data_IF_256111717058
#
_entry.id   IF_256111717058
#
_cell.length_a   1.000
_cell.length_b   1.000
_cell.length_c   1.000
_cell.angle_alpha   90.00
_cell.angle_beta   90.00
_cell.angle_gamma   90.00
#
_symmetry.space_group_name_H-M   'P 1'
#
loop_
_entity.id
_entity.type
_entity.pdbx_description
1 polymer ?
#
# COMPACT_ATOMS: atom_id res chain seq x y z
N UNK A 1 84.75 2.73 34.14
CA UNK A 1 83.61 2.89 33.03
C UNK A 1 82.08 2.89 33.52
N UNK A 2 81.87 4.05 32.95
CA UNK A 2 80.22 4.02 33.71
C UNK A 2 80.12 5.45 34.32
N UNK A 3 79.82 6.41 34.05
CA UNK A 3 79.73 8.38 34.29
C UNK A 3 78.97 8.12 35.61
N UNK A 4 78.90 8.80 36.54
CA UNK A 4 78.41 9.60 37.70
C UNK A 4 77.15 10.37 36.88
N UNK A 5 75.72 10.77 37.55
CA UNK A 5 75.51 11.85 37.46
C UNK A 5 74.93 12.22 38.91
N UNK A 6 74.43 13.43 39.14
CA UNK A 6 74.39 13.78 40.78
C UNK A 6 72.31 13.55 40.79
N UNK A 7 72.27 13.71 42.08
CA UNK A 7 70.71 14.14 42.33
C UNK A 7 70.92 15.65 42.55
N UNK A 8 69.67 16.49 42.77
CA UNK A 8 69.60 17.45 43.38
C UNK A 8 67.79 17.22 44.07
N UNK A 9 67.93 17.79 44.99
CA UNK A 9 67.15 18.04 45.67
C UNK A 9 65.68 19.14 45.57
N UNK A 10 64.62 18.75 46.17
CA UNK A 10 63.87 20.25 46.98
C UNK A 10 63.90 21.54 45.94
N UNK A 11 62.88 21.39 44.96
CA UNK A 11 61.62 22.69 45.59
C UNK A 11 60.32 22.61 44.77
N UNK A 12 59.55 23.73 45.22
CA UNK A 12 58.18 23.91 44.85
C UNK A 12 57.17 22.85 45.22
N UNK A 13 57.07 23.29 46.00
CA UNK A 13 55.43 23.49 47.32
C UNK A 13 54.38 23.75 46.01
N UNK A 14 53.24 22.77 46.80
CA UNK A 14 51.94 22.63 46.42
C UNK A 14 51.57 24.23 46.06
N UNK A 15 50.65 24.88 44.96
CA UNK A 15 50.05 25.74 44.79
C UNK A 15 48.52 25.21 44.56
N UNK A 16 47.50 25.08 45.36
CA UNK A 16 46.32 25.13 45.13
C UNK A 16 46.00 25.69 44.14
N UNK A 17 45.17 25.34 42.88
CA UNK A 17 44.52 25.98 42.19
C UNK A 17 43.47 25.78 41.80
N UNK A 18 42.06 26.54 42.30
CA UNK A 18 40.83 26.18 42.42
C UNK A 18 40.73 25.71 41.30
N UNK A 19 40.05 24.53 40.86
CA UNK A 19 39.50 24.10 39.90
C UNK A 19 37.99 25.16 39.63
N UNK A 20 37.99 26.27 39.01
CA UNK A 20 37.13 26.61 38.96
C UNK A 20 35.52 25.65 38.24
N UNK A 21 34.70 25.67 38.94
CA UNK A 21 33.36 25.44 38.40
C UNK A 21 32.99 25.29 37.01
N UNK A 22 33.21 24.17 36.16
CA UNK A 22 33.03 23.85 34.74
C UNK A 22 31.37 24.13 35.31
N UNK A 23 30.67 25.46 34.72
CA UNK A 23 29.36 25.57 34.69
C UNK A 23 29.01 24.06 34.14
N UNK A 24 27.98 23.57 35.17
CA UNK A 24 27.21 22.48 33.89
C UNK A 24 26.38 23.44 33.10
N UNK A 25 26.43 23.39 32.16
CA UNK A 25 25.62 23.96 30.71
C UNK A 25 24.10 23.16 31.03
N UNK A 26 22.89 23.99 31.33
CA UNK A 26 21.83 23.06 31.96
C UNK A 26 21.64 22.19 30.79
N UNK A 27 21.32 21.00 30.50
CA UNK A 27 21.42 20.20 30.03
C UNK A 27 19.85 20.58 28.91
N UNK A 28 19.09 21.50 28.83
CA UNK A 28 17.31 21.63 28.93
C UNK A 28 17.80 21.55 27.04
N UNK A 29 16.69 20.92 27.11
CA UNK A 29 16.22 21.17 25.65
C UNK A 29 15.20 22.16 25.22
N UNK A 30 16.21 22.90 23.81
CA UNK A 30 15.84 24.21 23.46
C UNK A 30 14.21 24.09 22.89
N UNK A 31 13.23 24.78 23.25
CA UNK A 31 11.98 24.75 22.92
C UNK A 31 11.85 25.80 21.69
N UNK A 32 11.59 25.17 20.86
CA UNK A 32 11.02 25.36 19.05
C UNK A 32 9.74 25.63 19.09
N UNK A 33 9.19 26.77 19.34
CA UNK A 33 7.45 27.45 18.60
C UNK A 33 7.21 26.79 17.35
N UNK A 34 7.24 25.68 16.38
CA UNK A 34 7.47 25.45 15.12
C UNK A 34 5.58 26.37 14.54
N UNK A 35 4.87 26.66 15.38
CA UNK A 35 3.63 27.11 15.01
C UNK A 35 4.01 29.11 13.90
N UNK A 36 4.93 29.38 14.16
CA UNK A 36 5.23 30.96 13.56
C UNK A 36 5.09 30.25 12.21
N UNK A 37 5.10 32.15 11.38
CA UNK A 37 5.27 32.17 10.31
C UNK A 37 6.81 31.97 9.78
N UNK A 38 7.99 32.28 10.38
CA UNK A 38 9.45 31.84 10.08
C UNK A 38 9.14 30.46 9.86
N UNK A 39 8.88 29.58 10.73
CA UNK A 39 8.32 28.46 10.19
C UNK A 39 7.97 27.81 9.21
N UNK A 40 7.16 28.77 8.68
CA UNK A 40 5.62 28.37 7.49
C UNK A 40 7.09 28.60 6.37
N UNK A 41 7.34 29.75 5.93
CA UNK A 41 8.50 29.99 5.29
C UNK A 41 10.00 28.75 5.16
N UNK A 42 10.57 28.57 6.09
CA UNK A 42 11.27 27.39 6.51
C UNK A 42 11.02 26.76 5.47
N UNK A 43 9.87 26.17 5.80
CA UNK A 43 9.39 24.83 5.24
C UNK A 43 9.15 24.64 4.12
N UNK A 44 8.50 26.09 3.62
CA UNK A 44 7.61 26.32 2.28
C UNK A 44 9.70 25.64 0.87
N UNK A 45 10.44 26.21 1.89
CA UNK A 45 11.90 26.10 0.93
C UNK A 45 12.68 25.08 1.27
N UNK A 46 12.16 24.09 2.02
CA UNK A 46 12.94 22.99 2.21
C UNK A 46 12.14 22.07 1.35
N UNK A 47 13.78 20.94 1.04
CA UNK A 47 13.64 19.66 0.43
C UNK A 47 12.41 18.89 0.59
N UNK A 48 12.00 18.11 -0.56
CA UNK A 48 10.76 17.36 -0.38
C UNK A 48 11.21 15.95 -0.25
N UNK A 49 11.07 14.97 0.42
CA UNK A 49 11.28 13.77 0.82
C UNK A 49 10.32 12.81 0.24
N UNK A 50 10.55 11.41 -0.28
CA UNK A 50 9.00 10.80 -0.34
C UNK A 50 9.27 9.66 0.67
N UNK A 51 8.31 8.90 1.37
CA UNK A 51 7.97 7.89 2.22
C UNK A 51 8.74 6.55 1.56
N UNK A 52 9.73 5.92 2.00
CA UNK A 52 10.00 4.19 1.42
C UNK A 52 10.26 3.62 2.36
N UNK A 53 9.79 3.55 4.04
CA UNK A 53 9.46 2.79 4.58
C UNK A 53 8.81 1.42 4.31
N UNK A 54 9.46 0.47 4.63
CA UNK A 54 8.34 -0.93 4.98
C UNK A 54 7.90 -1.02 6.39
N UNK A 55 6.77 -1.50 6.64
CA UNK A 55 6.18 -1.73 7.92
C UNK A 55 5.65 -3.34 7.59
N UNK A 56 5.41 -3.89 8.78
CA UNK A 56 4.99 -5.43 8.79
C UNK A 56 3.40 -4.44 9.39
N UNK A 57 2.26 -5.00 9.34
CA UNK A 57 0.94 -4.63 9.66
C UNK A 57 0.25 -5.70 9.85
N UNK A 58 -1.03 -5.93 10.90
CA UNK A 58 -1.52 -7.00 10.97
C UNK A 58 -2.93 -5.92 12.26
N UNK A 59 -4.21 -7.19 11.27
CA UNK A 59 -5.49 -6.69 11.85
C UNK A 59 -5.49 -7.17 13.13
N UNK A 60 -5.96 -6.01 13.94
CA UNK A 60 -5.89 -6.56 15.70
C UNK A 60 -7.73 -7.43 16.10
N UNK A 61 -7.56 -8.29 16.13
CA UNK A 61 -8.70 -9.24 16.83
C UNK A 61 -9.81 -8.43 17.63
N UNK A 62 -9.20 -7.56 18.82
CA UNK A 62 -9.67 -6.54 19.68
C UNK A 62 -9.63 -6.71 21.14
N UNK A 63 -8.85 -6.41 21.92
CA UNK A 63 -8.65 -6.42 23.60
C UNK A 63 -7.08 -6.38 23.33
N UNK A 64 -6.04 -6.54 22.51
CA UNK A 64 -4.74 -6.44 22.55
C UNK A 64 -4.42 -5.32 22.95
N UNK A 65 -3.62 -4.94 24.04
CA UNK A 65 -2.52 -3.78 24.78
C UNK A 65 -1.59 -3.80 24.18
N UNK A 66 -1.01 -2.90 23.67
CA UNK A 66 0.23 -2.77 22.92
C UNK A 66 0.65 -1.85 23.96
N UNK A 67 2.29 -1.56 23.71
CA UNK A 67 2.68 -0.78 24.55
C UNK A 67 3.58 -0.06 23.44
N UNK A 68 3.80 1.23 22.99
CA UNK A 68 4.32 1.49 21.89
C UNK A 68 5.96 1.84 22.72
N UNK A 69 6.84 1.12 22.22
CA UNK A 69 8.30 1.33 23.20
C UNK A 69 9.16 1.84 21.74
N UNK A 70 9.80 3.28 21.95
CA UNK A 70 10.70 3.51 21.33
C UNK A 70 11.92 2.63 21.34
N UNK A 71 12.75 2.88 20.36
CA UNK A 71 13.79 2.13 19.63
C UNK A 71 15.06 2.02 21.15
N UNK A 72 15.02 3.74 22.19
CA UNK A 72 15.60 3.51 22.86
C UNK A 72 15.37 2.50 24.21
N UNK A 73 13.91 2.00 24.53
CA UNK A 73 13.47 1.19 24.79
C UNK A 73 12.26 1.77 26.16
N UNK A 74 12.03 3.09 25.81
CA UNK A 74 11.45 4.07 26.74
C UNK A 74 9.39 3.60 26.38
N UNK A 75 8.69 3.46 26.83
CA UNK A 75 7.66 2.98 27.28
C UNK A 75 6.81 4.33 26.75
N UNK A 76 6.29 4.55 25.63
CA UNK A 76 5.56 6.36 25.60
C UNK A 76 4.06 6.23 25.48
N UNK A 77 3.13 4.99 25.08
CA UNK A 77 1.72 4.92 25.41
C UNK A 77 1.43 3.56 25.56
N UNK A 78 0.94 3.63 26.08
CA UNK A 78 -0.37 2.19 26.49
C UNK A 78 -1.65 2.20 25.57
N UNK A 79 -1.78 1.22 24.92
CA UNK A 79 -3.18 1.63 23.96
C UNK A 79 -3.87 0.13 23.60
N UNK A 80 -4.95 -0.08 23.63
CA UNK A 80 -6.08 -0.95 23.46
C UNK A 80 -6.80 -1.24 22.26
N UNK A 81 -6.19 -2.69 21.30
CA UNK A 81 -7.03 -2.07 20.03
C UNK A 81 -8.13 -2.35 19.97
N UNK A 82 -9.28 -1.73 19.13
CA UNK A 82 -10.20 -2.45 19.00
C UNK A 82 -10.40 -3.30 17.53
N UNK A 83 -11.34 -4.66 17.22
CA UNK A 83 -11.70 -5.05 16.41
C UNK A 83 -11.36 -4.45 15.13
N UNK A 84 -11.02 -4.60 14.14
CA UNK A 84 -10.39 -3.64 12.91
C UNK A 84 -9.20 -2.75 13.31
N UNK A 85 -8.87 -2.51 14.37
CA UNK A 85 -7.79 -1.62 14.24
C UNK A 85 -6.68 -2.33 13.87
N UNK A 86 -5.39 -1.82 13.45
CA UNK A 86 -4.40 -2.02 12.35
C UNK A 86 -3.17 -1.94 13.69
N UNK A 87 -2.51 -2.97 14.17
CA UNK A 87 -1.66 -3.22 14.68
C UNK A 87 0.42 -2.77 13.66
N UNK A 88 0.83 -1.73 13.27
CA UNK A 88 1.75 -1.82 12.34
C UNK A 88 3.07 -2.13 13.43
N UNK A 89 4.20 -2.68 13.16
CA UNK A 89 5.65 -2.78 13.48
C UNK A 89 6.60 -2.59 12.45
N UNK A 90 7.35 -1.31 12.50
CA UNK A 90 8.17 -0.64 11.92
C UNK A 90 9.34 -2.13 12.11
N UNK A 91 10.27 -1.67 11.06
CA UNK A 91 11.67 -2.17 10.81
C UNK A 91 12.12 -2.45 12.19
N UNK A 92 12.72 -1.19 13.50
CA UNK A 92 12.69 -1.28 14.05
C UNK A 92 12.37 -1.76 15.30
N UNK A 93 11.53 -2.62 15.21
CA UNK A 93 10.51 -3.58 16.14
C UNK A 93 9.50 -2.33 17.07
N UNK A 94 9.55 -0.99 16.60
CA UNK A 94 8.49 -0.70 17.23
C UNK A 94 7.06 -0.67 16.78
N UNK A 95 6.07 -0.96 17.19
CA UNK A 95 4.62 -1.58 17.65
C UNK A 95 3.38 -0.06 17.92
N UNK A 96 2.84 -0.22 17.19
CA UNK A 96 1.34 0.98 17.37
C UNK A 96 0.56 0.94 16.94
N UNK A 97 -0.98 1.58 17.13
CA UNK A 97 -1.77 0.67 17.36
C UNK A 97 -2.71 2.20 15.74
N UNK A 98 -3.41 1.79 14.68
CA UNK A 98 -3.96 2.69 14.14
C UNK A 98 -5.13 2.40 13.54
N UNK A 99 -6.25 2.94 13.50
CA UNK A 99 -7.36 2.46 12.87
C UNK A 99 -7.67 2.35 10.90
N UNK A 100 -8.31 1.55 10.85
CA UNK A 100 -8.51 0.86 9.49
C UNK A 100 -7.90 1.99 8.37
N UNK A 101 -9.16 3.44 8.57
CA UNK A 101 -8.98 3.93 8.02
C UNK A 101 -7.60 4.96 7.62
N UNK A 102 -7.28 5.42 8.67
CA UNK A 102 -6.22 5.99 8.72
C UNK A 102 -4.84 4.93 8.30
N UNK A 103 -5.00 3.48 8.44
CA UNK A 103 -4.37 3.14 8.01
C UNK A 103 -3.52 3.15 6.38
N UNK A 104 -5.00 3.05 5.31
CA UNK A 104 -5.49 3.03 4.15
C UNK A 104 -4.80 4.45 3.57
N UNK A 105 -4.66 5.02 4.40
CA UNK A 105 -4.42 7.03 3.98
C UNK A 105 -3.06 7.26 3.99
N UNK A 106 -1.98 6.14 4.76
CA UNK A 106 -0.96 6.45 4.94
C UNK A 106 0.16 5.15 4.48
N UNK A 107 -0.69 3.92 3.74
CA UNK A 107 -0.19 2.58 3.51
C UNK A 107 -0.38 2.06 1.86
N UNK A 108 0.58 1.60 1.66
CA UNK A 108 -0.08 0.65 0.36
C UNK A 108 0.97 -0.83 0.67
N UNK A 109 -0.14 -1.69 0.71
CA UNK A 109 0.10 -3.22 0.40
C UNK A 109 1.17 -3.23 -1.02
N UNK A 110 2.22 -4.46 -0.06
CA UNK A 110 3.75 -4.69 -1.24
C UNK A 110 2.83 -6.37 -2.06
N UNK A 111 4.39 -6.63 -2.53
CA UNK A 111 4.06 -8.31 -3.14
C UNK A 111 4.15 -9.44 -2.24
N UNK A 112 5.30 -8.71 -1.22
CA UNK A 112 5.07 -9.74 0.25
C UNK A 112 3.92 -9.15 1.20
N UNK A 113 3.44 -10.56 1.64
CA UNK A 113 2.02 -10.51 2.87
C UNK A 113 2.03 -9.94 4.36
N UNK A 114 1.64 -9.40 4.66
CA UNK A 114 1.53 -8.47 6.01
C UNK A 114 2.62 -7.70 5.69
N UNK A 115 3.08 -7.06 4.49
CA UNK A 115 4.14 -6.20 4.28
C UNK A 115 3.72 -4.59 4.02
N UNK A 116 3.57 -3.25 4.14
CA UNK A 116 3.31 -2.40 3.64
C UNK A 116 4.26 -1.38 3.39
N UNK A 117 4.04 -0.52 2.40
CA UNK A 117 4.87 0.81 2.31
C UNK A 117 4.04 2.01 2.75
N UNK A 118 4.71 2.58 3.40
CA UNK A 118 4.47 4.30 3.67
C UNK A 118 4.46 4.79 2.81
N UNK A 119 3.21 5.80 2.48
CA UNK A 119 2.80 6.57 1.17
C UNK A 119 3.08 8.44 2.08
N UNK A 120 3.16 8.76 0.93
CA UNK A 120 3.44 10.25 1.09
C UNK A 120 4.48 10.52 1.24
N UNK A 121 4.72 12.46 0.80
CA UNK A 121 5.70 13.38 0.76
C UNK A 121 6.06 14.03 1.92
N UNK A 122 6.69 14.14 2.60
CA UNK A 122 7.05 15.39 3.16
C UNK A 122 8.72 16.58 2.93
N UNK A 123 7.62 17.79 3.58
CA UNK A 123 8.70 19.12 3.52
C UNK A 123 9.81 18.74 4.57
N UNK A 124 11.03 18.80 4.50
CA UNK A 124 12.14 18.30 5.86
C UNK A 124 13.15 19.43 5.61
N UNK A 125 13.61 19.60 7.07
CA UNK A 125 15.19 20.36 6.93
C UNK A 125 15.20 20.23 8.44
N UNK A 126 17.13 20.24 8.12
CA UNK A 126 18.04 20.19 9.35
C UNK A 126 17.16 20.48 10.87
N UNK A 127 17.35 20.15 12.53
CA UNK A 127 17.72 21.46 13.31
C UNK A 127 18.69 22.24 13.15
N UNK A 128 18.46 23.53 12.95
CA UNK A 128 18.86 24.62 13.06
C UNK A 128 19.92 24.87 14.34
N UNK A 129 19.57 24.88 15.09
CA UNK A 129 20.03 24.97 16.14
C UNK A 129 21.32 24.36 16.94
N UNK A 130 21.63 22.84 16.08
CA UNK A 130 22.78 22.30 16.46
C UNK A 130 22.51 20.99 18.58
N UNK A 131 21.53 21.86 18.42
CA UNK A 131 21.42 21.45 20.05
C UNK A 131 20.17 20.78 20.53
N UNK A 132 19.83 19.93 21.49
CA UNK A 132 18.71 19.22 21.77
C UNK A 132 17.59 20.39 21.64
N UNK A 133 16.50 19.97 21.01
CA UNK A 133 15.37 20.37 20.85
C UNK A 133 14.10 20.11 21.63
N UNK A 134 13.08 20.63 21.65
CA UNK A 134 11.76 20.32 22.01
C UNK A 134 10.45 20.84 21.42
N UNK A 135 9.91 19.93 20.88
CA UNK A 135 8.39 20.85 20.02
C UNK A 135 7.23 20.52 21.05
N UNK A 136 5.98 21.52 21.43
CA UNK A 136 4.47 21.12 21.40
C UNK A 136 4.16 19.94 19.96
N UNK A 137 3.70 19.20 19.61
CA UNK A 137 3.39 18.35 18.64
C UNK A 137 2.04 18.33 18.44
N UNK A 138 1.87 18.53 16.94
CA UNK A 138 0.31 18.30 17.05
C UNK A 138 -0.48 17.53 17.56
N UNK A 139 -0.28 16.34 17.73
CA UNK A 139 -1.30 15.90 18.45
C UNK A 139 -1.12 16.50 20.16
N UNK A 140 -0.21 17.29 20.68
CA UNK A 140 -0.76 17.78 21.85
C UNK A 140 0.72 17.03 22.88
N UNK A 141 1.39 16.62 22.36
CA UNK A 141 2.65 16.36 23.55
C UNK A 141 3.45 17.01 23.33
N UNK A 142 4.61 16.71 24.28
CA UNK A 142 5.68 17.18 23.91
C UNK A 142 6.70 16.24 22.54
N UNK A 143 7.69 16.62 21.78
CA UNK A 143 8.21 15.46 21.45
C UNK A 143 9.62 16.46 21.31
N UNK A 144 10.55 15.25 21.69
CA UNK A 144 11.91 16.16 21.86
C UNK A 144 12.92 14.98 20.80
N UNK A 145 13.97 15.92 20.75
CA UNK A 145 14.81 15.36 19.29
C UNK A 145 16.18 16.04 19.82
N UNK A 146 17.08 15.13 18.89
CA UNK A 146 18.65 15.44 19.39
C UNK A 146 19.12 16.63 18.51
N UNK A 147 20.76 16.30 18.54
CA UNK A 147 21.62 17.92 17.94
C UNK A 147 21.28 17.77 16.67
N UNK A 148 20.97 16.66 15.60
CA UNK A 148 21.18 16.16 14.18
C UNK A 148 19.64 15.79 14.18
N UNK A 149 18.64 15.80 14.80
CA UNK A 149 17.57 15.36 14.32
C UNK A 149 16.89 16.68 12.82
N UNK A 150 15.56 16.20 12.68
CA UNK A 150 15.46 16.96 11.35
C UNK A 150 13.77 17.38 11.65
N UNK A 151 13.14 18.63 11.08
CA UNK A 151 11.87 19.03 11.29
C UNK A 151 11.31 18.89 10.02
N UNK A 152 10.11 18.68 9.98
CA UNK A 152 9.01 17.71 8.96
C UNK A 152 7.84 18.51 8.74
N UNK A 153 7.14 18.78 7.84
CA UNK A 153 5.91 19.12 7.39
C UNK A 153 5.28 18.07 6.23
N UNK A 154 3.72 17.62 6.28
CA UNK A 154 3.41 17.15 5.10
C UNK A 154 3.37 17.50 4.13
N UNK A 155 3.81 17.27 2.77
CA UNK A 155 4.11 17.84 1.87
C UNK A 155 2.20 17.30 1.13
N UNK A 156 1.41 18.06 0.29
CA UNK A 156 0.79 17.52 -0.31
C UNK A 156 0.97 17.76 -1.58
N UNK A 157 1.31 16.85 -2.67
CA UNK A 157 1.52 17.40 -4.25
C UNK A 157 0.30 18.24 -4.48
N UNK A 158 -1.22 17.79 -4.59
CA UNK A 158 -1.96 18.59 -4.97
C UNK A 158 -2.15 19.88 -4.72
N UNK A 159 -1.52 20.51 -3.48
CA UNK A 159 -1.59 21.99 -3.45
C UNK A 159 0.14 22.06 -2.67
N UNK A 160 1.11 22.26 -3.39
CA UNK A 160 2.91 22.52 -3.48
C UNK A 160 2.75 23.44 -2.09
N UNK A 161 1.72 24.57 -2.52
CA UNK A 161 2.47 25.71 -2.06
C UNK A 161 1.57 25.72 -0.23
N UNK A 162 0.62 24.73 -0.03
CA UNK A 162 -0.08 24.83 0.95
C UNK A 162 1.50 24.07 2.48
N UNK A 163 1.83 24.84 3.41
CA UNK A 163 2.30 24.43 4.26
C UNK A 163 1.76 24.13 5.38
N UNK A 164 1.63 23.25 5.68
CA UNK A 164 1.03 21.72 6.92
C UNK A 164 1.12 22.63 8.04
N UNK A 165 0.48 23.23 9.12
CA UNK A 165 0.25 23.30 10.52
C UNK A 165 1.33 21.78 11.66
N UNK A 166 0.82 20.95 10.62
CA UNK A 166 1.17 19.72 11.46
C UNK A 166 2.65 19.19 11.62
N UNK A 167 3.44 20.22 12.25
CA UNK A 167 5.30 20.27 12.10
C UNK A 167 5.54 19.07 12.87
N UNK A 168 6.39 18.43 13.07
CA UNK A 168 7.09 17.49 14.13
C UNK A 168 8.47 17.22 14.01
N UNK A 169 9.34 16.63 14.81
CA UNK A 169 10.86 16.00 14.84
C UNK A 169 10.63 14.46 14.25
N UNK A 170 11.65 14.25 13.84
CA UNK A 170 12.26 12.99 13.24
C UNK A 170 13.53 12.66 13.07
N UNK A 171 13.85 11.80 14.20
CA UNK A 171 15.64 11.43 14.55
C UNK A 171 16.31 11.34 13.47
N UNK A 172 17.50 11.43 13.28
CA UNK A 172 18.22 11.20 12.41
C UNK A 172 18.56 10.00 11.23
N UNK A 173 18.37 8.82 12.62
CA UNK A 173 18.41 7.09 11.79
C UNK A 173 16.68 7.11 11.48
N UNK A 174 15.90 7.32 12.12
CA UNK A 174 14.52 7.38 11.66
C UNK A 174 14.43 7.82 10.16
N UNK A 175 14.58 8.92 10.20
CA UNK A 175 14.94 9.87 8.59
C UNK A 175 15.20 9.10 7.65
N UNK A 176 17.11 8.17 7.76
CA UNK A 176 17.62 7.70 6.75
C UNK A 176 17.01 6.11 6.16
N UNK A 177 16.40 5.34 7.74
CA UNK A 177 15.67 4.70 7.19
C UNK A 177 14.05 4.38 6.59
N UNK A 178 14.04 5.65 6.14
CA UNK A 178 12.12 5.97 5.81
C UNK A 178 11.93 6.68 4.80
N UNK A 179 13.05 7.86 4.79
CA UNK A 179 12.91 8.77 4.10
C UNK A 179 14.19 9.01 2.37
N UNK A 180 13.59 9.26 1.16
CA UNK A 180 14.41 9.52 0.38
C UNK A 180 14.06 10.87 -0.32
N UNK A 181 15.01 11.38 -1.25
CA UNK A 181 14.82 13.03 -1.88
C UNK A 181 13.64 12.47 -2.68
N UNK A 182 12.79 13.36 -3.46
CA UNK A 182 11.81 13.20 -3.97
C UNK A 182 12.40 13.70 -5.51
N UNK A 183 13.56 13.72 -5.61
CA UNK A 183 14.88 13.30 -6.61
C UNK A 183 15.21 12.31 -7.23
N UNK A 184 14.31 11.29 -6.63
CA UNK A 184 15.07 9.80 -7.29
C UNK A 184 14.01 9.50 -8.02
N UNK A 185 14.40 9.78 -9.42
CA UNK A 185 13.31 9.39 -10.17
C UNK A 185 13.50 8.13 -10.88
N UNK A 186 12.39 7.50 -10.86
CA UNK A 186 12.16 6.47 -11.88
C UNK A 186 12.67 6.50 -13.02
N UNK A 187 13.62 6.44 -13.58
CA UNK A 187 13.96 6.97 -14.97
C UNK A 187 13.39 6.58 -16.07
N UNK A 188 12.34 5.33 -15.76
CA UNK A 188 11.29 4.87 -16.65
C UNK A 188 10.54 5.59 -16.98
N UNK A 189 9.76 6.21 -16.37
CA UNK A 189 8.64 7.25 -16.77
C UNK A 189 8.94 8.76 -17.13
N UNK A 190 9.88 9.40 -16.62
CA UNK A 190 10.52 10.55 -17.38
C UNK A 190 10.94 10.50 -18.65
N UNK A 191 11.62 9.31 -18.90
CA UNK A 191 12.19 9.44 -20.41
C UNK A 191 10.82 8.84 -21.36
N UNK A 192 9.70 8.53 -20.75
CA UNK A 192 8.50 8.45 -21.87
C UNK A 192 7.84 9.92 -21.78
N UNK A 193 7.85 10.12 -20.96
CA UNK A 193 6.97 11.59 -21.09
C UNK A 193 7.83 12.79 -21.53
N UNK A 194 9.28 12.66 -22.09
CA UNK A 194 9.86 13.60 -22.80
C UNK A 194 9.80 13.02 -23.94
N UNK A 195 10.04 11.76 -24.42
CA UNK A 195 10.11 11.37 -25.22
C UNK A 195 8.89 11.81 -26.69
N UNK A 196 7.74 11.84 -25.30
CA UNK A 196 6.03 11.71 -25.74
C UNK A 196 5.93 13.23 -26.35
N UNK A 197 6.95 14.37 -25.61
CA UNK A 197 6.50 15.63 -25.53
C UNK A 197 7.38 16.22 -26.97
N UNK A 198 8.52 16.04 -27.02
CA UNK A 198 9.45 16.11 -27.81
C UNK A 198 9.09 15.68 -29.91
N UNK A 199 8.26 14.37 -29.78
CA UNK A 199 8.01 13.99 -31.13
C UNK A 199 6.92 14.97 -31.82
N UNK A 200 6.37 15.95 -31.14
CA UNK A 200 5.08 16.06 -31.43
C UNK A 200 5.23 18.35 -31.55
N UNK A 201 6.70 18.79 -31.47
CA UNK A 201 6.62 19.64 -32.29
C UNK A 201 6.58 19.54 -33.95
N UNK A 202 5.74 19.86 -34.32
CA UNK A 202 4.96 20.79 -35.26
C UNK A 202 3.96 20.73 -36.35
N UNK A 203 3.73 21.90 -36.70
CA UNK A 203 3.02 22.52 -37.73
C UNK A 203 1.78 21.75 -38.31
N UNK A 204 0.70 23.07 -37.27
CA UNK A 204 -0.96 23.25 -37.61
C UNK A 204 -0.98 23.29 -39.24
N UNK A 205 -1.62 22.65 -39.52
CA UNK A 205 -2.78 22.38 -40.63
C UNK A 205 -4.10 22.99 -40.77
N UNK A 206 -4.26 24.43 -40.88
CA UNK A 206 -5.51 25.38 -40.47
C UNK A 206 -6.74 24.65 -41.35
N UNK A 207 -6.81 23.35 -42.13
CA UNK A 207 -7.73 22.84 -42.95
C UNK A 207 -8.29 21.71 -42.75
N UNK A 208 -9.67 21.56 -42.26
CA UNK A 208 -10.36 20.15 -41.99
C UNK A 208 -10.86 19.68 -42.61
N UNK A 209 -10.91 17.84 -43.19
CA UNK A 209 -11.37 17.72 -44.37
C UNK A 209 -12.56 17.83 -44.30
N UNK A 210 -13.57 17.94 -45.42
CA UNK A 210 -14.85 18.53 -46.08
C UNK A 210 -15.88 17.49 -45.31
N UNK A 211 -15.70 16.62 -45.69
CA UNK A 211 -16.55 15.11 -45.42
C UNK A 211 -15.94 14.17 -44.20
N UNK A 212 -16.69 13.77 -43.18
CA UNK A 212 -16.09 13.00 -42.26
C UNK A 212 -15.98 11.43 -42.72
N UNK A 213 -14.69 10.72 -42.09
CA UNK A 213 -14.52 9.51 -42.29
C UNK A 213 -14.86 8.58 -41.06
N UNK A 214 -15.59 7.54 -41.58
CA UNK A 214 -15.73 6.43 -40.53
C UNK A 214 -14.01 6.38 -39.76
N UNK A 215 -14.38 6.08 -38.45
CA UNK A 215 -13.34 5.39 -37.57
C UNK A 215 -14.06 4.06 -37.18
N UNK A 216 -12.93 3.00 -36.37
CA UNK A 216 -13.15 2.06 -35.71
C UNK A 216 -12.39 2.08 -34.22
N UNK A 217 -13.17 1.60 -33.32
CA UNK A 217 -12.59 1.48 -31.86
C UNK A 217 -12.33 0.52 -31.88
N UNK A 218 -11.34 0.06 -31.33
CA UNK A 218 -10.28 -1.70 -30.76
C UNK A 218 -11.73 -1.74 -29.78
N UNK A 219 -11.77 -2.83 -29.96
CA UNK A 219 -13.06 -3.95 -29.13
C UNK A 219 -12.23 -3.94 -27.73
N UNK A 220 -13.39 -3.40 -26.88
CA UNK A 220 -13.05 -3.15 -25.28
C UNK A 220 -12.71 -1.75 -24.76
N UNK A 221 -12.31 -0.92 -25.91
CA UNK A 221 -11.96 0.03 -25.76
C UNK A 221 -13.21 1.20 -24.51
N UNK A 222 -12.74 2.00 -23.88
CA UNK A 222 -13.30 2.69 -23.16
C UNK A 222 -14.31 4.14 -24.17
N UNK A 223 -15.03 4.36 -23.27
CA UNK A 223 -15.89 5.58 -23.86
C UNK A 223 -15.43 6.98 -23.93
N UNK A 224 -14.54 6.96 -22.57
CA UNK A 224 -13.07 8.37 -22.17
C UNK A 224 -12.37 8.03 -23.86
N UNK A 225 -11.38 7.11 -23.80
CA UNK A 225 -10.82 6.94 -24.99
C UNK A 225 -10.91 7.69 -26.17
N UNK A 226 -12.61 7.00 -26.56
CA UNK A 226 -12.98 7.58 -27.71
C UNK A 226 -13.17 9.34 -27.95
N UNK A 227 -13.51 9.37 -26.86
CA UNK A 227 -14.02 11.17 -27.01
C UNK A 227 -12.53 11.57 -26.92
N UNK A 228 -11.37 11.03 -25.97
CA UNK A 228 -10.00 11.90 -26.44
C UNK A 228 -9.35 11.60 -27.86
N UNK A 229 -9.65 10.59 -28.31
CA UNK A 229 -9.16 10.37 -29.65
C UNK A 229 -9.66 11.07 -30.35
N UNK A 230 -11.00 11.46 -30.65
CA UNK A 230 -11.57 12.38 -31.41
C UNK A 230 -11.32 13.95 -31.34
N UNK A 231 -11.40 14.32 -30.24
CA UNK A 231 -10.59 15.34 -29.81
C UNK A 231 -9.32 15.73 -30.51
N UNK A 232 -8.39 14.51 -30.07
CA UNK A 232 -6.96 14.49 -31.15
C UNK A 232 -7.06 14.80 -32.21
N UNK A 233 -8.38 14.07 -33.40
CA UNK A 233 -8.18 14.26 -34.74
C UNK A 233 -9.01 15.06 -35.55
N UNK A 234 -9.75 15.95 -34.01
CA UNK A 234 -10.62 17.46 -34.60
C UNK A 234 -8.96 18.45 -34.29
N UNK A 235 -7.91 18.09 -33.91
CA UNK A 235 -6.69 18.99 -33.03
C UNK A 235 -5.94 19.09 -34.36
N UNK A 236 -6.27 17.72 -35.10
CA UNK A 236 -4.71 17.53 -36.50
C UNK A 236 -5.98 17.86 -37.65
N UNK A 237 -7.27 18.28 -37.34
CA UNK A 237 -8.13 18.62 -39.32
C UNK A 237 -8.24 17.58 -39.39
N UNK A 238 -8.75 16.30 -39.01
CA UNK A 238 -9.05 15.30 -39.46
C UNK A 238 -10.81 15.31 -38.66
N UNK A 239 -11.76 14.74 -39.83
CA UNK A 239 -13.01 14.58 -39.55
C UNK A 239 -13.21 12.99 -39.54
N UNK A 240 -13.78 12.74 -38.08
CA UNK A 240 -13.83 11.28 -37.93
C UNK A 240 -15.34 11.14 -37.30
N UNK A 241 -16.14 9.84 -37.74
CA UNK A 241 -16.96 9.35 -36.56
C UNK A 241 -16.61 8.50 -36.36
N UNK A 242 -17.51 8.04 -34.79
CA UNK A 242 -17.18 6.62 -34.60
C UNK A 242 -18.50 6.26 -33.83
N UNK A 243 -19.09 4.95 -33.55
CA UNK A 243 -19.65 4.33 -33.03
C UNK A 243 -19.57 3.68 -31.75
N UNK A 244 -20.04 4.02 -30.64
CA UNK A 244 -19.69 3.70 -29.34
C UNK A 244 -20.99 3.36 -28.71
N UNK A 245 -21.43 1.19 -28.84
CA UNK A 245 -22.35 0.97 -27.90
C UNK A 245 -23.86 1.41 -28.82
N UNK A 246 -24.00 1.94 -30.03
CA UNK A 246 -24.86 2.42 -30.83
C UNK A 246 -25.38 3.97 -30.56
N UNK A 247 -24.52 4.66 -29.74
CA UNK A 247 -24.07 6.51 -29.77
C UNK A 247 -22.93 6.33 -30.77
N UNK A 248 -23.45 7.88 -32.22
CA UNK A 248 -22.61 8.03 -32.62
C UNK A 248 -22.01 9.14 -32.65
N UNK A 249 -20.44 9.59 -32.49
CA UNK A 249 -19.83 10.40 -32.26
C UNK A 249 -18.89 11.00 -33.01
N UNK A 250 -18.80 12.48 -32.63
CA UNK A 250 -18.14 13.03 -34.02
C UNK A 250 -16.79 13.92 -33.42
N UNK A 251 -15.68 13.79 -33.88
CA UNK A 251 -14.31 14.83 -34.26
C UNK A 251 -14.83 16.36 -33.93
N UNK A 252 -15.39 16.76 -35.00
CA UNK A 252 -16.03 17.87 -35.05
C UNK A 252 -16.66 18.89 -34.38
N UNK A 253 -17.65 17.85 -33.84
CA UNK A 253 -18.97 18.45 -32.22
C UNK A 253 -17.82 18.61 -31.52
N UNK A 254 -17.18 17.14 -31.08
CA UNK A 254 -16.21 17.23 -29.76
C UNK A 254 -15.19 18.02 -29.70
N UNK A 255 -14.41 18.67 -30.84
CA UNK A 255 -13.62 19.92 -30.95
C UNK A 255 -13.71 21.14 -30.78
N UNK A 256 -15.06 21.82 -31.32
CA UNK A 256 -15.92 22.42 -31.34
C UNK A 256 -16.64 23.04 -29.72
N UNK A 257 -16.89 21.66 -29.11
CA UNK A 257 -17.89 21.91 -27.96
C UNK A 257 -16.35 22.54 -26.52
N UNK A 258 -15.11 21.34 -27.27
CA UNK A 258 -14.12 21.24 -26.35
C UNK A 258 -14.39 19.95 -25.19
N UNK A 259 -13.39 19.65 -25.23
CA UNK A 259 -13.21 18.43 -24.61
C UNK A 259 -13.33 18.05 -23.09
N UNK A 260 -13.89 19.35 -22.17
CA UNK A 260 -14.20 19.15 -21.07
C UNK A 260 -15.79 19.25 -21.34
N UNK A 261 -16.34 20.19 -21.78
CA UNK A 261 -17.67 20.04 -22.73
C UNK A 261 -18.31 18.61 -23.11
N UNK A 262 -17.42 18.15 -23.67
CA UNK A 262 -17.60 16.78 -24.17
C UNK A 262 -17.79 15.74 -23.15
N UNK A 263 -17.13 15.59 -22.08
CA UNK A 263 -16.70 14.85 -21.03
C UNK A 263 -18.40 15.46 -19.87
N UNK A 264 -18.49 16.79 -19.90
CA UNK A 264 -19.50 16.83 -19.25
C UNK A 264 -20.85 16.48 -20.37
N UNK A 265 -20.88 16.55 -21.77
CA UNK A 265 -22.13 15.29 -22.16
C UNK A 265 -22.05 13.88 -21.72
N UNK A 266 -21.32 13.84 -22.29
CA UNK A 266 -21.31 12.14 -22.20
C UNK A 266 -20.82 11.37 -20.59
N UNK A 267 -20.65 11.89 -19.70
CA UNK A 267 -20.41 11.24 -18.41
C UNK A 267 -20.59 12.19 -17.16
N UNK A 268 -21.50 13.83 -17.34
CA UNK A 268 -22.01 14.31 -16.38
C UNK A 268 -20.59 15.05 -15.52
N UNK A 269 -19.12 14.98 -15.88
CA UNK A 269 -18.16 15.77 -15.55
C UNK A 269 -17.48 16.42 -16.60
N UNK A 270 -16.45 16.98 -16.26
CA UNK A 270 -15.43 17.60 -17.17
C UNK A 270 -14.64 16.61 -16.78
N UNK A 271 -13.09 17.00 -17.37
CA UNK A 271 -12.63 15.69 -17.91
C UNK A 271 -11.68 15.14 -16.43
N UNK A 272 -11.06 16.39 -15.80
CA UNK A 272 -10.59 16.24 -14.47
C UNK A 272 -11.83 15.66 -13.04
N UNK A 273 -12.66 15.76 -13.31
CA UNK A 273 -13.06 15.48 -12.55
C UNK A 273 -13.80 14.27 -12.83
N UNK A 274 -13.78 13.41 -14.15
CA UNK A 274 -14.04 12.42 -14.55
C UNK A 274 -12.89 11.23 -14.13
N UNK A 275 -11.64 11.82 -14.39
CA UNK A 275 -10.59 10.94 -13.83
C UNK A 275 -10.62 10.70 -12.57
N UNK A 276 -11.38 11.76 -11.96
CA UNK A 276 -10.61 11.33 -10.31
C UNK A 276 -12.09 10.47 -9.78
N UNK A 277 -13.28 10.55 -10.34
CA UNK A 277 -14.82 10.02 -10.24
C UNK A 277 -14.15 8.36 -10.62
N UNK A 278 -13.22 8.18 -11.79
CA UNK A 278 -13.08 6.87 -12.00
C UNK A 278 -11.54 6.17 -10.94
N UNK A 279 -10.93 7.29 -11.21
CA UNK A 279 -10.13 6.82 -9.90
C UNK A 279 -10.79 6.16 -8.18
N UNK A 280 -11.58 7.11 -7.93
CA UNK A 280 -11.99 6.43 -6.89
C UNK A 280 -12.81 5.47 -6.85
N UNK A 281 -13.38 5.17 -8.02
CA UNK A 281 -14.51 4.22 -7.77
C UNK A 281 -13.53 2.81 -8.02
N UNK A 282 -12.79 2.90 -9.08
CA UNK A 282 -11.46 1.74 -9.16
C UNK A 282 -10.65 1.62 -7.69
N UNK A 283 -10.36 2.24 -7.32
CA UNK A 283 -10.02 2.12 -5.58
C UNK A 283 -10.89 1.45 -4.58
N UNK A 284 -11.99 2.07 -5.04
CA UNK A 284 -13.24 1.79 -3.63
C UNK A 284 -13.85 0.55 -4.18
N UNK A 285 -13.76 0.13 -5.73
CA UNK A 285 -13.79 -1.06 -6.17
C UNK A 285 -12.78 -2.64 -5.71
N UNK A 286 -11.39 -1.94 -5.92
CA UNK A 286 -10.52 -2.48 -5.44
C UNK A 286 -10.29 -3.16 -4.35
N UNK A 287 -10.63 -2.20 -3.37
CA UNK A 287 -10.75 -2.05 -2.02
C UNK A 287 -11.95 -3.22 -1.46
N UNK A 288 -13.02 -2.78 -2.04
CA UNK A 288 -14.09 -3.68 -1.71
C UNK A 288 -13.60 -4.90 -2.36
N UNK A 289 -13.20 -5.60 -3.18
CA UNK A 289 -12.55 -6.73 -3.48
C UNK A 289 -11.38 -7.56 -2.84
N UNK A 290 -10.51 -6.99 -2.31
CA UNK A 290 -9.53 -6.93 -1.46
C UNK A 290 -9.39 -7.51 0.13
N UNK A 291 -10.87 -6.33 0.60
CA UNK A 291 -11.67 -7.27 1.52
C UNK A 291 -12.39 -8.38 1.84
N UNK A 292 -13.39 -8.68 0.10
CA UNK A 292 -13.99 -10.04 0.12
C UNK A 292 -12.78 -11.16 -0.04
N UNK A 293 -11.60 -10.95 -0.89
CA UNK A 293 -10.64 -11.79 -0.45
C UNK A 293 -9.88 -12.20 0.54
N UNK A 294 -9.69 -11.10 1.19
CA UNK A 294 -9.08 -11.52 3.00
C UNK A 294 -10.53 -12.48 3.09
N UNK A 295 -11.54 -11.90 3.53
CA UNK A 295 -13.09 -12.62 4.21
C UNK A 295 -12.84 -13.99 3.84
N UNK A 296 -12.86 -14.11 2.49
CA UNK A 296 -12.95 -15.13 2.36
C UNK A 296 -11.53 -16.60 2.38
N UNK A 297 -10.69 -15.97 2.30
CA UNK A 297 -9.09 -16.64 2.61
C UNK A 297 -8.97 -16.90 4.15
N UNK A 298 -9.73 -15.67 5.03
CA UNK A 298 -9.79 -16.16 6.82
C UNK A 298 -10.62 -17.00 6.93
N UNK A 299 -11.81 -16.81 6.51
CA UNK A 299 -12.65 -17.95 6.39
C UNK A 299 -12.12 -18.91 6.47
N UNK A 300 -11.60 -19.86 5.11
CA UNK A 300 -10.87 -20.67 4.30
C UNK A 300 -10.08 -21.18 5.69
N UNK A 301 -9.16 -20.75 6.12
CA UNK A 301 -7.97 -20.28 7.02
C UNK A 301 -8.64 -21.32 8.28
N UNK A 302 -9.80 -20.58 9.08
CA UNK A 302 -10.33 -20.64 9.82
C UNK A 302 -11.36 -22.24 10.61
N UNK A 303 -11.73 -22.59 8.83
CA UNK A 303 -12.20 -23.94 8.65
C UNK A 303 -11.66 -25.31 9.12
N UNK A 304 -10.31 -25.00 8.21
CA UNK A 304 -9.27 -26.09 8.46
C UNK A 304 -9.62 -27.46 9.55
N UNK A 305 -9.62 -26.68 11.03
CA UNK A 305 -9.94 -27.52 11.89
C UNK A 305 -11.33 -28.61 11.93
N UNK A 306 -11.86 -27.94 11.48
CA UNK A 306 -13.17 -28.51 11.40
C UNK A 306 -13.52 -28.95 10.19
N UNK A 307 -12.81 -29.06 9.21
CA UNK A 307 -12.32 -30.25 7.30
C UNK A 307 -11.49 -30.97 7.90
N UNK A 308 -10.59 -30.83 8.54
CA UNK A 308 -9.69 -31.99 9.22
C UNK A 308 -10.39 -33.03 10.03
N UNK A 309 -11.43 -32.90 10.64
CA UNK A 309 -12.54 -33.54 11.90
C UNK A 309 -13.33 -34.01 10.74
N UNK A 310 -13.62 -33.41 9.77
CA UNK A 310 -14.97 -34.21 9.22
C UNK A 310 -14.57 -35.00 8.03
N UNK A 311 -13.78 -34.72 7.77
CA UNK A 311 -12.58 -35.77 6.94
C UNK A 311 -11.90 -36.93 7.36
N UNK A 312 -11.52 -37.14 8.51
CA UNK A 312 -10.97 -37.95 9.31
C UNK A 312 -10.92 -39.46 8.90
N UNK A 313 -12.07 -39.45 8.89
CA UNK A 313 -12.10 -41.24 8.74
C UNK A 313 -12.59 -41.27 6.95
N UNK A 314 -12.33 -40.67 5.93
CA UNK A 314 -12.62 -40.56 4.67
C UNK A 314 -11.60 -40.62 3.74
N UNK A 315 -10.58 -40.40 4.43
CA UNK A 315 -8.92 -40.15 4.17
C UNK A 315 -8.25 -41.30 4.27
N UNK A 316 -7.54 -41.71 2.94
CA UNK A 316 -6.27 -42.83 2.61
C UNK A 316 -5.97 -42.55 3.99
N UNK A 317 -5.47 -43.49 5.26
CA UNK A 317 -4.28 -43.00 5.97
C UNK A 317 -2.95 -42.77 4.91
N UNK A 318 -2.50 -43.31 3.78
CA UNK A 318 -1.06 -43.03 3.61
C UNK A 318 -0.78 -41.68 2.90
N UNK A 319 -2.24 -40.66 2.67
CA UNK A 319 -2.04 -39.31 2.55
C UNK A 319 -2.31 -38.56 3.54
N UNK A 320 -2.95 -39.06 4.68
CA UNK A 320 -3.21 -38.09 5.78
C UNK A 320 -3.04 -36.77 6.21
N UNK A 321 -1.45 -37.11 6.01
CA UNK A 321 0.06 -36.38 6.69
C UNK A 321 -0.80 -34.97 5.44
N UNK A 322 -0.58 -35.33 4.30
CA UNK A 322 -0.45 -34.80 2.86
C UNK A 322 -1.81 -33.62 2.66
N UNK A 323 -2.91 -34.45 3.38
CA UNK A 323 -4.26 -33.69 3.22
C UNK A 323 -3.84 -32.40 3.93
N UNK A 324 -4.02 -32.27 5.21
CA UNK A 324 -3.48 -31.24 5.93
C UNK A 324 -2.79 -30.00 4.89
N UNK A 325 -1.80 -30.61 4.76
CA UNK A 325 -1.14 -29.50 3.82
C UNK A 325 -2.09 -29.15 2.36
N UNK A 326 -2.42 -30.20 1.81
CA UNK A 326 -3.58 -29.25 0.81
C UNK A 326 -4.55 -28.51 1.47
N UNK A 327 -5.26 -29.10 2.46
CA UNK A 327 -6.44 -27.92 2.66
C UNK A 327 -5.65 -26.82 2.97
N UNK A 328 -4.40 -26.27 3.86
CA UNK A 328 -4.06 -25.31 3.86
C UNK A 328 -3.49 -24.36 2.82
N UNK A 329 -2.68 -25.36 1.69
CA UNK A 329 -2.68 -24.30 0.17
C UNK A 329 -3.97 -24.33 -0.10
N UNK A 330 -4.52 -25.11 -0.21
CA UNK A 330 -6.31 -24.55 -0.88
C UNK A 330 -7.10 -23.56 -0.24
N UNK A 331 -6.69 -23.23 0.68
CA UNK A 331 -7.56 -21.99 1.66
C UNK A 331 -6.79 -20.73 1.20
N UNK A 332 -5.75 -20.96 0.55
CA UNK A 332 -4.95 -19.50 0.39
C UNK A 332 -5.00 -19.21 -1.57
N UNK A 333 -5.44 -19.87 -2.08
CA UNK A 333 -5.78 -19.56 -3.49
C UNK A 333 -7.04 -19.05 -4.37
N UNK A 334 -7.04 -18.55 -5.45
CA UNK A 334 -8.28 -17.88 -5.80
C UNK A 334 -9.62 -18.65 -5.80
N UNK A 335 -9.81 -19.70 -5.30
CA UNK A 335 -10.46 -20.96 -4.79
C UNK A 335 -10.68 -20.40 -3.22
N UNK A 336 -10.04 -20.44 -2.44
CA UNK A 336 -10.32 -20.09 -1.19
C UNK A 336 -11.22 -21.40 -0.70
N UNK A 337 -10.34 -22.58 -1.04
CA UNK A 337 -10.83 -24.36 -0.54
C UNK A 337 -12.36 -24.32 -0.95
N UNK A 338 -12.74 -23.49 -1.67
CA UNK A 338 -14.51 -24.28 -2.18
C UNK A 338 -13.95 -26.19 -2.50
N UNK A 339 -13.03 -25.77 -3.33
CA UNK A 339 -13.11 -27.31 -4.28
C UNK A 339 -12.77 -28.79 -2.36
N UNK A 340 -11.96 -28.14 -2.00
CA UNK A 340 -11.68 -28.67 -0.83
C UNK A 340 -12.88 -28.96 -0.11
N UNK A 341 -13.99 -28.20 0.13
CA UNK A 341 -15.04 -28.08 0.81
C UNK A 341 -16.05 -29.11 -0.43
N UNK A 342 -16.08 -28.90 -1.33
CA UNK A 342 -16.51 -29.80 -2.32
C UNK A 342 -16.25 -31.54 -2.80
N UNK A 343 -15.09 -31.61 -1.99
CA UNK A 343 -14.19 -32.84 -2.38
C UNK A 343 -14.87 -33.14 -1.37
N UNK A 344 -15.24 -33.02 -0.07
CA UNK A 344 -15.49 -33.54 1.24
C UNK A 344 -16.93 -33.61 1.48
N UNK A 345 -17.63 -32.78 0.92
CA UNK A 345 -19.34 -33.05 0.96
C UNK A 345 -19.62 -34.20 0.22
N UNK A 346 -18.78 -34.59 -1.81
CA UNK A 346 -18.81 -35.84 -2.53
C UNK A 346 -18.45 -36.85 -1.50
N UNK A 347 -17.37 -36.86 -0.61
CA UNK A 347 -16.65 -37.98 -0.07
C UNK A 347 -17.77 -38.16 0.86
N UNK A 348 -18.58 -37.71 1.44
CA UNK A 348 -19.00 -37.51 2.67
C UNK A 348 -20.53 -38.63 1.99
N UNK A 349 -21.25 -37.93 0.77
CA UNK A 349 -22.11 -38.42 0.35
C UNK A 349 -21.93 -39.61 -0.02
N UNK A 350 -20.91 -39.55 -0.92
CA UNK A 350 -20.74 -41.17 -1.51
C UNK A 350 -20.47 -41.93 -0.49
N UNK A 351 -19.80 -41.92 0.56
CA UNK A 351 -19.80 -42.98 1.73
C UNK A 351 -20.63 -43.02 2.74
N UNK A 352 -21.97 -42.85 2.57
CA UNK A 352 -23.27 -42.99 2.67
C UNK A 352 -24.21 -43.14 1.91
N UNK A 353 -23.59 -44.05 0.79
CA UNK A 353 -24.26 -44.66 -0.38
C UNK A 353 -25.05 -43.99 -1.35
N UNK A 354 -25.09 -42.93 -1.73
CA UNK A 354 -25.55 -41.17 -2.41
C UNK A 354 -25.53 -42.14 -3.71
N UNK A 355 -27.21 -42.25 -4.33
CA UNK A 355 -26.50 -42.76 -5.96
C UNK A 355 -25.72 -41.80 -6.70
N UNK A 356 -25.31 -42.82 -8.04
CA UNK A 356 -24.61 -41.99 -9.27
C UNK A 356 -25.10 -40.60 -9.54
N UNK A 357 -26.78 -40.63 -10.00
CA UNK A 357 -27.07 -39.51 -10.51
C UNK A 357 -27.32 -37.95 -9.33
N UNK A 358 -27.53 -38.56 -7.98
CA UNK A 358 -27.42 -37.30 -7.10
C UNK A 358 -25.69 -37.21 -7.03
N UNK A 359 -25.05 -37.57 -7.02
CA UNK A 359 -23.81 -37.43 -6.85
C UNK A 359 -22.95 -36.47 -8.38
N UNK A 360 -23.82 -36.70 -9.09
CA UNK A 360 -23.61 -35.58 -10.21
C UNK A 360 -24.32 -34.98 -9.79
N UNK A 361 -25.06 -34.55 -9.71
CA UNK A 361 -26.24 -33.35 -9.78
C UNK A 361 -25.12 -32.42 -8.24
N UNK A 362 -24.99 -33.30 -7.52
CA UNK A 362 -24.63 -32.70 -6.79
C UNK A 362 -23.32 -31.54 -6.77
N UNK A 363 -22.46 -32.15 -7.86
CA UNK A 363 -20.82 -31.84 -8.58
C UNK A 363 -21.63 -30.61 -9.36
N UNK A 364 -22.72 -31.01 -9.95
CA UNK A 364 -23.10 -29.71 -11.09
C UNK A 364 -23.49 -28.77 -10.53
N UNK A 365 -24.53 -28.60 -9.06
CA UNK A 365 -24.91 -27.60 -8.39
C UNK A 365 -23.86 -26.83 -7.89
N UNK A 366 -23.13 -27.33 -7.68
CA UNK A 366 -21.89 -26.54 -7.16
C UNK A 366 -21.26 -25.54 -8.09
N UNK A 367 -21.57 -25.38 -9.06
CA UNK A 367 -21.06 -24.38 -10.01
C UNK A 367 -19.69 -24.03 -10.64
N UNK A 368 -18.79 -25.59 -10.48
CA UNK A 368 -17.55 -25.33 -10.86
C UNK A 368 -17.12 -24.79 -12.12
N UNK A 369 -16.44 -24.44 -12.61
CA UNK A 369 -15.42 -23.66 -13.64
C UNK A 369 -14.73 -25.34 -14.26
N UNK A 370 -14.40 -25.30 -15.51
CA UNK A 370 -13.77 -26.71 -15.64
C UNK A 370 -12.47 -26.65 -15.55
N UNK A 371 -11.51 -25.67 -14.74
CA UNK A 371 -10.70 -26.20 -14.28
C UNK A 371 -10.80 -26.54 -12.47
N UNK A 372 -11.73 -26.12 -11.51
CA UNK A 372 -12.14 -26.16 -10.57
C UNK A 372 -12.69 -27.65 -10.41
N UNK A 373 -13.40 -27.99 -11.61
CA UNK A 373 -13.91 -29.54 -11.83
C UNK A 373 -12.92 -30.38 -11.74
N UNK A 374 -11.96 -30.24 -12.65
CA UNK A 374 -10.80 -31.25 -12.42
C UNK A 374 -9.87 -31.39 -11.11
N UNK A 375 -9.87 -30.02 -10.17
CA UNK A 375 -9.34 -29.98 -9.27
C UNK A 375 -10.12 -30.52 -8.26
N UNK A 376 -11.53 -30.70 -8.20
CA UNK A 376 -12.05 -31.36 -7.13
C UNK A 376 -11.81 -33.06 -7.80
N UNK A 377 -12.11 -33.52 -8.50
CA UNK A 377 -11.96 -34.63 -8.97
C UNK A 377 -9.97 -35.20 -8.64
N UNK A 378 -9.13 -34.38 -8.58
CA UNK A 378 -7.84 -34.55 -8.46
C UNK A 378 -7.76 -35.10 -6.92
N UNK A 379 -8.20 -33.78 -5.74
CA UNK A 379 -8.23 -33.86 -4.47
C UNK A 379 -8.75 -35.22 -4.12
N UNK A 380 -9.83 -35.76 -4.71
CA UNK A 380 -10.87 -36.83 -4.54
C UNK A 380 -9.54 -38.44 -4.90
N UNK A 381 -9.23 -37.81 -5.92
CA UNK A 381 -8.57 -39.41 -6.54
C UNK A 381 -7.61 -39.82 -5.36
N UNK A 382 -6.65 -38.50 -5.56
CA UNK A 382 -5.68 -38.55 -4.42
C UNK A 382 -5.81 -38.98 -2.95
N UNK A 383 -6.52 -38.34 -2.36
CA UNK A 383 -7.20 -38.40 -0.99
C UNK A 383 -7.78 -39.20 -0.24
N UNK A 384 -9.52 -39.22 -1.01
CA UNK A 384 -10.26 -40.08 -0.22
C UNK A 384 -9.93 -41.96 -0.76
N UNK A 385 -10.43 -42.63 0.61
CA UNK A 385 -9.94 -44.02 0.25
C UNK A 385 -11.00 -44.83 -0.57
N UNK A 386 -11.79 -44.22 -0.96
CA UNK A 386 -12.68 -44.24 -2.59
C UNK A 386 -12.50 -43.69 -3.56
N UNK A 387 -11.41 -42.96 -3.48
CA UNK A 387 -11.10 -42.29 -4.77
C UNK A 387 -11.48 -42.63 -6.08
N UNK A 388 -11.06 -43.30 -6.26
CA UNK A 388 -10.75 -44.23 -7.87
C UNK A 388 -12.77 -44.20 -8.16
N UNK A 389 -13.31 -45.19 -7.01
CA UNK A 389 -14.45 -45.09 -7.30
C UNK A 389 -15.71 -44.47 -7.51
N UNK A 390 -15.07 -43.08 -6.95
CA UNK A 390 -15.98 -41.93 -7.23
C UNK A 390 -15.76 -41.19 -7.83
N UNK A 391 -14.07 -41.29 -8.05
CA UNK A 391 -14.00 -40.34 -9.51
C UNK A 391 -14.77 -41.40 -10.81
N UNK A 392 -14.83 -42.38 -11.04
CA UNK A 392 -15.31 -43.34 -12.10
C UNK A 392 -16.96 -43.18 -12.18
N UNK A 393 -17.40 -42.73 -10.93
CA UNK A 393 -18.84 -41.98 -10.61
C UNK A 393 -19.02 -40.72 -11.54
N UNK A 394 -18.32 -39.73 -11.27
CA UNK A 394 -18.42 -38.38 -11.33
C UNK A 394 -17.76 -37.98 -13.20
N UNK A 395 -17.37 -38.90 -13.56
CA UNK A 395 -16.74 -39.23 -15.53
C UNK A 395 -18.58 -39.27 -15.75
#
# INVERSE_FOLDING_TARGET
MGENFPQPNQDEQVQHIDVQHAERVDDEPRHLDLQTDEWTHALAEAPIYKKFGKVHAQIAQGGETLQTVLSDGTVETTNTANPGDVIVTNPGGERYIIGANKFDSRYEATDEDGVFKAKGKARITPNPTGQPIKITAPWGEEQFGGPDALIATVYDPENPDDVSPDRYIIGRDEFNATYVPDTYEDDEVKAWDEAHDEKYEREGKTELLDEPRKGELMAGSHKSNAIDDLYKAYLNGEHVTVDFNGESMNSREIGEMGVDRAYEKYFGYDKESYKEHARLESEAWSAKYKLEQFEREYRAKKEIPELVKESADLINPTTAGEWRDCLKIRATDLYHGADSRSAIDLMKAHSQGVGAEDLKKLMDEQGHSGASHGMVLAIIKHFYKAGDSLVDVLK
#
